data_IF_985910599618
#
_entry.id   IF_985910599618
#
_cell.length_a   1.000
_cell.length_b   1.000
_cell.length_c   1.000
_cell.angle_alpha   90.00
_cell.angle_beta   90.00
_cell.angle_gamma   90.00
#
_symmetry.space_group_name_H-M   'P 1'
#
loop_
_entity.id
_entity.type
_entity.pdbx_description
1 polymer ?
#
# COMPACT_ATOMS: atom_id res chain seq x y z
N UNK A 1 3.28 18.96 3.98
CA UNK A 1 3.41 18.31 3.15
C UNK A 1 3.21 18.76 2.13
N UNK A 2 3.48 18.63 0.58
CA UNK A 2 3.17 18.58 -0.86
C UNK A 2 3.03 17.09 -1.76
N UNK A 3 2.59 17.84 -2.57
CA UNK A 3 2.51 16.44 -4.13
C UNK A 3 3.34 16.12 -3.87
N UNK A 4 4.78 16.57 -4.21
CA UNK A 4 5.85 15.75 -4.09
C UNK A 4 6.80 15.03 -2.85
N UNK A 5 6.30 14.99 -1.80
CA UNK A 5 6.58 14.68 -0.46
C UNK A 5 5.51 13.16 -0.41
N UNK A 6 4.85 13.50 -0.58
CA UNK A 6 3.31 12.40 -0.51
C UNK A 6 3.82 11.55 -1.45
N UNK A 7 3.91 11.64 -2.66
CA UNK A 7 4.25 11.20 -4.43
C UNK A 7 5.56 9.80 -3.53
N UNK A 8 6.62 10.51 -3.01
CA UNK A 8 7.69 10.15 -2.25
C UNK A 8 7.36 8.70 -1.22
N UNK A 9 6.58 9.09 -0.49
CA UNK A 9 5.70 8.48 0.71
C UNK A 9 5.04 7.15 0.57
N UNK A 10 4.35 7.28 -0.87
CA UNK A 10 3.34 6.69 -1.51
C UNK A 10 4.93 5.39 -2.12
N UNK A 11 5.63 5.80 -2.60
CA UNK A 11 6.44 5.06 -3.11
C UNK A 11 7.14 3.93 -2.04
N UNK A 12 7.65 4.97 -1.45
CA UNK A 12 7.93 3.87 -0.16
C UNK A 12 7.40 2.94 0.91
N UNK A 13 6.77 3.48 1.16
CA UNK A 13 5.59 2.79 2.38
C UNK A 13 5.12 1.47 1.63
N UNK A 14 4.41 2.18 0.25
CA UNK A 14 3.54 1.28 -0.39
C UNK A 14 4.02 -0.01 -1.00
N UNK A 15 5.52 0.82 -1.64
CA UNK A 15 6.58 0.18 -2.79
C UNK A 15 6.95 -1.54 -1.32
N UNK A 16 7.63 -1.01 -0.12
CA UNK A 16 8.43 -1.55 0.98
C UNK A 16 7.23 -2.81 0.96
N UNK A 17 5.71 -2.38 1.06
CA UNK A 17 4.79 -3.73 1.46
C UNK A 17 4.85 -4.29 0.60
N UNK A 18 4.81 -4.09 -0.85
CA UNK A 18 4.74 -5.10 -2.02
C UNK A 18 6.02 -5.75 -2.11
N UNK A 19 6.89 -5.01 -1.69
CA UNK A 19 8.24 -5.76 -2.12
C UNK A 19 8.42 -6.90 -1.06
N UNK A 20 8.06 -6.62 0.41
CA UNK A 20 7.65 -7.81 1.32
C UNK A 20 7.34 -8.79 1.20
N UNK A 21 5.76 -8.45 0.44
CA UNK A 21 4.62 -9.53 -0.09
C UNK A 21 5.49 -10.44 -0.96
N UNK A 22 5.97 -10.00 -2.23
CA UNK A 22 7.30 -10.41 -3.19
C UNK A 22 8.38 -11.37 -2.76
N UNK A 23 9.07 -10.62 -1.33
CA UNK A 23 9.94 -11.66 -0.81
C UNK A 23 9.56 -12.91 -0.21
N UNK A 24 7.92 -12.77 0.71
CA UNK A 24 7.63 -13.69 1.41
C UNK A 24 6.87 -15.05 0.20
N UNK A 25 6.55 -14.21 -0.88
CA UNK A 25 6.53 -15.47 -1.84
C UNK A 25 7.57 -16.24 -2.16
N UNK A 26 8.41 -15.39 -2.35
CA UNK A 26 9.50 -16.06 -3.03
C UNK A 26 10.24 -17.14 -2.06
N UNK A 27 10.30 -16.99 -1.21
CA UNK A 27 11.14 -17.64 -0.06
C UNK A 27 9.72 -18.86 0.60
N UNK A 28 8.67 -18.79 -0.02
CA UNK A 28 7.75 -19.78 0.25
C UNK A 28 7.08 -19.87 -0.83
N UNK A 29 7.11 -20.76 -1.82
CA UNK A 29 6.92 -20.91 -2.95
C UNK A 29 5.18 -21.53 -3.00
N UNK A 30 5.63 -22.64 -2.06
CA UNK A 30 4.26 -23.44 -2.04
C UNK A 30 2.87 -23.52 -0.98
N UNK A 31 3.26 -22.15 -0.30
CA UNK A 31 2.33 -21.80 0.80
C UNK A 31 1.24 -20.76 -0.42
N UNK A 32 0.40 -20.87 -0.48
CA UNK A 32 -0.77 -19.56 -0.50
C UNK A 32 -0.58 -18.31 -1.43
N UNK A 33 0.04 -18.95 -2.66
CA UNK A 33 0.59 -18.21 -3.61
C UNK A 33 -0.72 -17.58 -4.05
N UNK A 34 -2.16 -17.83 -4.45
CA UNK A 34 -2.92 -17.10 -5.25
C UNK A 34 -3.58 -15.96 -4.10
N UNK A 35 -3.12 -16.51 -3.48
CA UNK A 35 -3.81 -15.38 -1.95
C UNK A 35 -2.67 -14.14 -1.74
N UNK A 36 -1.55 -14.80 -1.73
CA UNK A 36 -0.50 -13.14 -1.70
C UNK A 36 -0.09 -12.70 -2.84
N UNK A 37 -0.56 -12.83 -4.20
CA UNK A 37 -0.92 -12.50 -5.28
C UNK A 37 -2.29 -11.40 -5.55
N UNK A 38 -3.31 -11.85 -4.21
CA UNK A 38 -4.77 -11.12 -4.60
C UNK A 38 -4.18 -10.24 -3.62
N UNK A 39 -3.23 -10.04 -2.40
CA UNK A 39 -2.69 -9.12 -1.77
C UNK A 39 -2.00 -7.88 -2.34
N UNK A 40 -1.11 -8.06 -3.67
CA UNK A 40 0.12 -7.48 -4.09
C UNK A 40 -0.98 -6.61 -5.37
N UNK A 41 -1.93 -7.26 -5.42
CA UNK A 41 -2.94 -6.78 -6.75
C UNK A 41 -3.85 -5.42 -5.74
N UNK A 42 -3.97 -5.61 -4.95
CA UNK A 42 -4.83 -4.99 -4.05
C UNK A 42 -3.52 -3.95 -3.30
N UNK A 43 -2.89 -3.96 -3.17
CA UNK A 43 -1.71 -2.96 -2.22
C UNK A 43 -1.39 -2.00 -4.10
N UNK A 44 -0.93 -3.13 -4.96
CA UNK A 44 -0.75 -1.82 -6.47
C UNK A 44 -1.99 -1.15 -6.81
N UNK A 45 -3.41 -1.96 -6.77
CA UNK A 45 -4.38 -0.73 -6.70
C UNK A 45 -4.72 0.40 -5.54
N UNK A 46 -4.23 -0.03 -4.58
CA UNK A 46 -3.86 1.45 -3.53
C UNK A 46 -3.12 2.82 -4.18
N UNK A 47 -2.16 1.93 -4.31
CA UNK A 47 -0.71 2.43 -5.05
C UNK A 47 -1.16 3.82 -6.07
N UNK A 48 -1.96 3.02 -6.88
CA UNK A 48 -2.46 3.84 -8.27
C UNK A 48 -3.77 4.50 -7.47
N UNK A 49 -4.38 4.39 -6.75
CA UNK A 49 -5.53 5.09 -6.47
C UNK A 49 -4.89 6.38 -5.66
N UNK A 50 -3.67 5.99 -4.82
CA UNK A 50 -3.43 7.11 -3.83
C UNK A 50 -2.29 8.70 -5.40
N UNK A 51 -1.94 7.53 -5.87
CA UNK A 51 -1.62 8.76 -6.92
C UNK A 51 -2.46 9.46 -7.04
N UNK A 52 -3.53 8.89 -8.07
CA UNK A 52 -4.62 9.60 -8.66
C UNK A 52 -5.13 10.48 -8.06
N UNK A 53 -5.84 10.08 -6.72
CA UNK A 53 -6.46 10.91 -5.70
C UNK A 53 -5.06 12.73 -5.19
N UNK A 54 -4.20 11.97 -5.30
CA UNK A 54 -2.86 13.48 -5.09
C UNK A 54 -2.76 14.08 -6.02
N UNK A 55 -2.82 13.58 -7.34
CA UNK A 55 -3.21 14.59 -8.65
C UNK A 55 -4.21 15.57 -8.65
N UNK A 56 -5.29 15.63 -7.32
CA UNK A 56 -6.76 16.34 -7.51
C UNK A 56 -7.16 16.71 -6.54
N UNK A 57 -6.08 17.72 -5.82
CA UNK A 57 -6.32 18.10 -4.52
C UNK A 57 -7.59 18.84 -4.30
N UNK A 58 -8.14 18.70 -3.47
CA UNK A 58 -9.33 19.49 -3.42
C UNK A 58 -9.30 20.16 -1.54
N UNK A 59 -9.79 21.61 -1.41
CA UNK A 59 -9.94 22.30 -0.33
C UNK A 59 -7.97 23.10 -0.20
N UNK A 60 -8.20 22.73 1.30
CA UNK A 60 -6.52 22.89 2.02
C UNK A 60 -6.09 21.46 1.40
N UNK A 61 -4.54 21.88 0.65
CA UNK A 61 -3.48 21.30 0.34
C UNK A 61 -3.21 20.38 1.67
N UNK A 62 -2.55 20.83 2.86
CA UNK A 62 -1.83 20.55 3.57
C UNK A 62 -3.32 19.11 4.44
N UNK A 63 -4.24 19.70 4.78
CA UNK A 63 -5.17 19.10 5.37
C UNK A 63 -5.59 17.92 4.25
N UNK A 64 -5.56 18.02 2.82
CA UNK A 64 -5.64 16.93 2.03
C UNK A 64 -4.64 16.13 2.05
N UNK A 65 -3.28 16.34 2.13
CA UNK A 65 -2.45 15.27 1.70
C UNK A 65 -2.14 14.82 3.45
N UNK A 66 -2.57 15.31 4.43
CA UNK A 66 -2.55 14.80 5.86
C UNK A 66 -3.52 13.69 5.73
N UNK A 67 -5.24 13.67 5.45
CA UNK A 67 -5.91 12.94 5.28
C UNK A 67 -5.74 11.91 4.10
N UNK A 68 -5.06 12.11 3.07
CA UNK A 68 -4.66 10.79 2.24
C UNK A 68 -3.40 9.82 2.87
N UNK A 69 -2.40 10.47 3.64
CA UNK A 69 -1.77 9.54 4.33
C UNK A 69 -1.90 8.81 5.53
N UNK A 70 -3.22 9.32 6.22
CA UNK A 70 -4.19 8.65 6.71
C UNK A 70 -4.69 7.82 6.22
N UNK A 71 -5.31 7.79 5.40
CA UNK A 71 -5.87 6.69 4.31
C UNK A 71 -4.52 5.69 3.83
N UNK A 72 -3.73 5.83 3.63
CA UNK A 72 -2.93 5.19 3.28
C UNK A 72 -2.25 4.13 4.19
N UNK A 73 -1.95 4.87 5.05
CA UNK A 73 -1.48 3.84 6.59
C UNK A 73 -2.31 3.11 6.88
N UNK A 74 -3.89 3.64 7.23
CA UNK A 74 -4.63 2.74 7.66
C UNK A 74 -5.14 1.77 6.64
N UNK A 75 -4.71 1.94 5.32
CA UNK A 75 -5.21 0.59 4.52
C UNK A 75 -4.11 -0.55 3.89
N UNK A 76 -2.90 0.14 4.40
CA UNK A 76 -1.41 -0.70 4.62
C UNK A 76 -1.70 -1.25 5.79
N UNK A 77 -2.43 -0.70 7.01
CA UNK A 77 -2.36 -1.82 8.04
C UNK A 77 -3.40 -3.35 8.09
N UNK A 78 -4.21 -2.71 7.04
CA UNK A 78 -5.44 -4.08 6.42
C UNK A 78 -4.75 -5.02 5.66
N UNK A 79 -3.72 -4.56 4.89
CA UNK A 79 -3.10 -5.41 4.07
C UNK A 79 -2.38 -6.16 4.99
N UNK A 80 -1.57 -5.76 6.09
CA UNK A 80 -0.60 -6.36 6.39
C UNK A 80 -1.42 -7.14 7.22
N UNK A 81 -2.69 -7.10 8.13
CA UNK A 81 -3.58 -7.75 8.64
C UNK A 81 -3.17 -9.26 7.70
N UNK A 82 -3.99 -9.02 6.33
CA UNK A 82 -4.04 -9.67 5.76
C UNK A 82 -3.20 -10.69 5.21
N UNK A 83 -1.77 -9.93 5.00
CA UNK A 83 -0.70 -10.83 4.80
C UNK A 83 -0.45 -11.84 5.87
N UNK A 84 -0.54 -11.72 7.30
CA UNK A 84 -0.09 -12.12 8.54
C UNK A 84 -1.29 -13.03 8.92
N UNK A 85 -2.64 -12.99 7.95
CA UNK A 85 -3.44 -14.43 8.61
C UNK A 85 -2.83 -15.58 6.83
N UNK A 86 -2.13 -15.08 6.27
CA UNK A 86 -1.62 -15.99 5.01
C UNK A 86 -0.84 -16.62 5.98
N UNK A 87 0.54 -15.91 6.18
CA UNK A 87 1.59 -16.66 6.81
C UNK A 87 1.38 -16.90 8.12
N UNK A 88 0.50 -16.70 8.82
CA UNK A 88 0.02 -17.87 10.14
C UNK A 88 -0.45 -19.31 9.80
N UNK A 89 -1.03 -19.76 8.52
CA UNK A 89 -1.69 -20.81 8.69
C UNK A 89 -0.58 -21.62 8.37
#
# INVERSE_FOLDING_TARGET
MNLRVFKKDIEFFVGEFIDDCALFAALNPHKDADEISQIIDEAVDLYNDLKNKANHPEGNKKAFYTALTKEMFEKIDTLCEKLSAVVSK
#
